data_IF_639875369037
#
_entry.id   IF_639875369037
#
_cell.length_a   1.000
_cell.length_b   1.000
_cell.length_c   1.000
_cell.angle_alpha   90.00
_cell.angle_beta   90.00
_cell.angle_gamma   90.00
#
_symmetry.space_group_name_H-M   'P 1'
#
loop_
_entity.id
_entity.type
_entity.pdbx_description
1 polymer ?
#
# COMPACT_ATOMS: atom_id res chain seq x y z
N UNK A 1 -1.89 -5.07 10.31
CA UNK A 1 -0.81 -5.28 9.67
C UNK A 1 -1.45 -6.58 8.56
N UNK A 2 -0.75 -6.59 7.46
CA UNK A 2 -1.61 -7.62 6.56
C UNK A 2 0.15 -8.12 5.88
N UNK A 3 -0.28 -8.93 5.28
CA UNK A 3 1.09 -9.95 4.58
C UNK A 3 0.23 -10.10 3.50
N UNK A 4 1.01 -10.24 1.92
CA UNK A 4 0.58 -10.74 0.82
C UNK A 4 1.40 -11.01 0.32
N UNK A 5 1.06 -12.32 -0.77
CA UNK A 5 2.10 -13.20 -1.29
C UNK A 5 1.40 -12.64 -2.53
N UNK A 6 2.56 -11.73 -3.46
CA UNK A 6 1.68 -10.73 -4.48
C UNK A 6 3.18 -11.62 -5.94
N UNK A 7 2.08 -11.77 -6.95
CA UNK A 7 3.23 -12.55 -8.01
C UNK A 7 3.07 -11.04 -8.96
N UNK A 8 4.04 -10.50 -9.38
CA UNK A 8 4.09 -9.09 -10.21
C UNK A 8 3.59 -9.38 -11.54
N UNK A 9 3.27 -8.27 -12.15
CA UNK A 9 2.89 -8.21 -13.86
C UNK A 9 3.97 -8.87 -14.71
N UNK A 10 5.30 -8.96 -14.42
CA UNK A 10 6.22 -10.21 -14.52
C UNK A 10 6.89 -11.02 -14.28
N UNK A 11 5.38 -11.91 -13.69
CA UNK A 11 5.57 -12.72 -12.99
C UNK A 11 6.14 -13.46 -12.12
N UNK A 12 6.84 -12.77 -11.44
CA UNK A 12 8.04 -12.66 -10.45
C UNK A 12 7.16 -12.70 -8.88
N UNK A 13 7.55 -13.92 -7.76
CA UNK A 13 6.90 -13.59 -6.44
C UNK A 13 7.36 -12.49 -6.04
N UNK A 14 6.73 -11.84 -4.68
CA UNK A 14 7.15 -10.96 -3.66
C UNK A 14 6.63 -11.29 -2.82
N UNK A 15 6.70 -10.68 -1.05
CA UNK A 15 6.11 -10.83 -0.10
C UNK A 15 6.19 -9.42 0.24
N UNK A 16 4.77 -8.62 0.36
CA UNK A 16 3.66 -7.24 0.86
C UNK A 16 3.97 -7.47 2.15
N UNK A 17 4.87 -6.78 2.73
CA UNK A 17 4.39 -6.45 4.37
C UNK A 17 3.81 -5.20 4.20
N UNK A 18 2.43 -5.20 4.85
CA UNK A 18 1.58 -4.17 5.00
C UNK A 18 1.88 -3.66 6.55
N UNK A 19 2.27 -2.62 7.26
CA UNK A 19 1.80 -1.96 8.25
C UNK A 19 1.09 -0.82 8.60
N UNK A 20 0.82 -0.20 9.23
CA UNK A 20 -0.42 1.17 9.91
C UNK A 20 0.18 1.62 11.49
N UNK A 21 0.28 2.73 11.56
CA UNK A 21 0.44 3.38 12.64
C UNK A 21 -0.86 4.21 13.03
N UNK A 22 -1.11 4.39 14.43
CA UNK A 22 -2.33 4.81 14.71
C UNK A 22 -1.57 6.19 15.16
N UNK A 23 -1.08 6.90 15.21
CA UNK A 23 0.14 8.04 15.79
C UNK A 23 1.33 8.51 15.15
N UNK A 24 0.81 9.66 14.14
CA UNK A 24 1.70 10.66 13.54
C UNK A 24 2.09 12.15 13.85
N UNK A 25 3.52 12.68 13.44
CA UNK A 25 3.56 14.08 13.95
C UNK A 25 4.22 14.57 12.78
N UNK A 26 3.97 15.91 12.49
CA UNK A 26 4.31 16.65 11.12
C UNK A 26 3.85 16.25 9.90
N UNK A 27 4.25 16.75 8.78
CA UNK A 27 3.56 16.94 7.40
C UNK A 27 4.45 15.43 6.83
N UNK A 28 3.98 14.79 5.74
CA UNK A 28 4.45 14.13 4.83
C UNK A 28 5.44 15.27 3.98
N UNK A 29 6.50 14.90 4.00
CA UNK A 29 7.66 15.65 2.97
C UNK A 29 8.54 14.46 2.06
N UNK A 30 8.55 14.80 0.76
CA UNK A 30 9.19 14.56 -0.37
C UNK A 30 10.59 14.46 -0.44
N UNK A 31 11.42 13.61 0.40
CA UNK A 31 12.82 13.65 0.47
C UNK A 31 13.48 12.80 -0.34
N UNK A 32 12.81 12.67 -1.86
CA UNK A 32 13.54 11.82 -3.04
C UNK A 32 12.59 12.42 -4.40
N UNK A 33 13.06 14.00 -4.46
CA UNK A 33 12.14 14.47 -5.59
C UNK A 33 12.19 14.00 -7.11
N UNK A 34 12.93 13.18 -7.09
CA UNK A 34 13.73 12.82 -8.76
C UNK A 34 13.16 11.08 -8.97
N UNK A 35 12.46 10.12 -7.56
CA UNK A 35 11.84 8.85 -7.94
C UNK A 35 10.86 9.52 -7.89
N UNK A 36 10.44 10.48 -6.63
CA UNK A 36 8.65 10.61 -6.43
C UNK A 36 8.21 11.75 -6.96
N UNK A 37 7.02 12.01 -7.68
CA UNK A 37 6.63 12.78 -7.99
C UNK A 37 5.50 13.81 -6.84
N UNK A 38 5.43 13.30 -5.43
CA UNK A 38 4.80 14.09 -4.58
C UNK A 38 4.14 12.70 -3.64
N UNK A 39 4.10 13.66 -2.57
CA UNK A 39 3.11 12.62 -1.16
C UNK A 39 2.14 13.21 -0.74
N UNK A 40 1.26 12.92 -0.23
CA UNK A 40 -0.22 13.44 0.60
C UNK A 40 -0.59 12.66 1.35
N UNK A 41 -1.60 13.28 1.89
CA UNK A 41 -2.78 12.29 2.97
C UNK A 41 -3.71 12.34 1.83
N UNK A 42 -4.68 10.98 1.90
CA UNK A 42 -5.95 10.34 1.40
C UNK A 42 -6.32 9.68 2.40
N UNK A 43 -7.86 10.14 2.32
CA UNK A 43 -8.58 9.34 3.13
C UNK A 43 -8.39 7.59 2.47
N UNK A 44 -8.62 6.39 3.09
CA UNK A 44 -8.31 4.97 3.29
C UNK A 44 -9.21 4.86 2.26
N UNK A 45 -10.52 4.72 2.21
CA UNK A 45 -12.02 4.82 2.00
C UNK A 45 -12.06 5.39 0.36
N UNK A 46 -11.32 6.49 -0.11
CA UNK A 46 -11.23 7.36 -1.01
C UNK A 46 -9.73 7.26 -1.74
N UNK A 47 -9.11 6.13 -1.98
CA UNK A 47 -7.73 6.18 -2.64
C UNK A 47 -7.90 6.94 -3.96
N UNK A 48 -7.14 7.38 -4.42
CA UNK A 48 -6.50 8.06 -6.15
C UNK A 48 -7.07 6.49 -6.92
N UNK A 49 -7.60 6.92 -8.15
CA UNK A 49 -7.99 6.15 -9.03
C UNK A 49 -6.88 5.43 -9.95
N UNK A 50 -5.57 6.15 -9.87
CA UNK A 50 -4.29 5.58 -10.16
C UNK A 50 -3.41 5.02 -9.46
N UNK A 51 -3.87 4.58 -8.05
CA UNK A 51 -3.18 3.86 -6.97
C UNK A 51 -2.85 2.33 -7.64
N UNK A 52 -1.63 1.96 -7.24
CA UNK A 52 -1.55 0.82 -7.65
C UNK A 52 -1.71 -0.30 -7.17
N UNK A 53 -2.99 -1.61 -7.82
CA UNK A 53 -3.64 -2.12 -7.68
C UNK A 53 -3.11 -3.05 -6.21
N UNK A 54 -2.06 -3.77 -6.07
CA UNK A 54 -1.56 -4.35 -4.79
C UNK A 54 -1.74 -3.54 -3.74
N UNK A 55 -1.52 -2.23 -4.07
CA UNK A 55 -1.50 -1.20 -2.85
C UNK A 55 -3.16 -1.26 -2.50
N UNK A 56 -3.84 -0.69 -3.05
CA UNK A 56 -4.99 -0.54 -2.68
C UNK A 56 -5.69 -2.03 -2.15
N UNK A 57 -5.45 -3.54 -2.71
CA UNK A 57 -5.96 -4.38 -2.03
C UNK A 57 -5.11 -4.67 -0.39
N UNK A 58 -4.12 -4.54 -0.28
CA UNK A 58 -3.15 -4.59 0.90
C UNK A 58 -3.97 -3.24 2.26
N UNK A 59 -4.70 -2.59 1.30
CA UNK A 59 -5.09 -1.19 2.54
C UNK A 59 -6.57 -2.18 2.56
N UNK A 60 -7.70 -2.32 2.01
CA UNK A 60 -8.48 -2.92 1.98
C UNK A 60 -8.68 -3.97 2.94
N UNK A 61 -7.46 -4.87 2.99
CA UNK A 61 -7.51 -6.32 3.96
C UNK A 61 -7.07 -5.46 4.79
N UNK A 62 -6.10 -4.42 5.47
CA UNK A 62 -6.23 -4.06 6.74
C UNK A 62 -7.25 -3.08 7.03
N UNK A 63 -8.24 -2.93 6.41
CA UNK A 63 -9.71 -2.69 6.99
C UNK A 63 -10.69 -3.66 7.26
N UNK A 64 -10.44 -4.62 6.96
CA UNK A 64 -11.19 -5.52 7.06
C UNK A 64 -10.86 -6.75 8.25
N UNK A 65 -9.57 -6.45 8.38
CA UNK A 65 -8.71 -6.98 9.62
C UNK A 65 -8.21 -8.68 9.04
N UNK A 66 -8.25 -8.40 7.79
CA UNK A 66 -7.56 -10.05 7.13
C UNK A 66 -5.67 -9.81 7.34
N UNK A 67 -5.69 -10.98 7.93
CA UNK A 67 -3.87 -10.69 7.90
C UNK A 67 -2.89 -11.39 6.91
N UNK A 68 -3.67 -12.60 5.98
CA UNK A 68 -3.30 -12.60 4.88
C UNK A 68 -4.04 -12.81 3.55
N UNK A 69 -3.14 -12.54 2.62
CA UNK A 69 -3.55 -12.59 1.10
C UNK A 69 -3.14 -12.87 0.31
N UNK A 70 -3.32 -13.32 -1.17
CA UNK A 70 -2.57 -13.66 -2.46
C UNK A 70 -2.79 -12.80 -3.25
N UNK A 71 -2.38 -12.18 -4.53
CA UNK A 71 -2.81 -11.45 -5.33
C UNK A 71 -2.12 -11.61 -6.83
N UNK A 72 -2.60 -11.24 -7.68
CA UNK A 72 -1.68 -11.77 -9.23
C UNK A 72 -1.60 -13.39 -9.49
N UNK A 73 -2.15 -14.10 -8.64
CA UNK A 73 -1.90 -15.51 -9.25
C UNK A 73 -3.03 -15.77 -9.77
#
# INVERSE_FOLDING_TARGET
MHVMHYRNPEGRPRIGWFFATAHWRGEPVNAEPTKCAGIGWHHLRQLPHHTVPYNATGIAHYLTGDTFSVHGW
#
